data_IF_425398891579
#
_entry.id   IF_425398891579
#
_cell.length_a   1.000
_cell.length_b   1.000
_cell.length_c   1.000
_cell.angle_alpha   90.00
_cell.angle_beta   90.00
_cell.angle_gamma   90.00
#
_symmetry.space_group_name_H-M   'P 1'
#
loop_
_entity.id
_entity.type
_entity.pdbx_description
1 polymer ?
#
# COMPACT_ATOMS: atom_id res chain seq x y z
N UNK A 1 14.83 -11.79 2.19
CA UNK A 1 13.59 -12.04 1.76
C UNK A 1 13.68 -12.45 -0.10
N UNK A 2 13.01 -13.84 -0.07
CA UNK A 2 13.30 -14.42 -1.57
C UNK A 2 12.62 -13.38 -2.63
N UNK A 3 12.46 -12.68 -2.41
CA UNK A 3 11.50 -11.63 -3.60
C UNK A 3 11.21 -10.13 -3.00
N UNK A 4 11.73 -8.76 -3.62
CA UNK A 4 11.61 -7.56 -3.88
C UNK A 4 9.76 -7.50 -3.06
N UNK A 5 9.46 -6.85 -2.27
CA UNK A 5 8.04 -6.19 -1.82
C UNK A 5 8.05 -4.98 -1.83
N UNK A 6 6.69 -4.48 -2.01
CA UNK A 6 6.24 -2.83 -2.01
C UNK A 6 4.76 -3.09 -2.11
N UNK A 7 4.13 -1.60 -2.09
CA UNK A 7 2.90 -1.06 -2.40
C UNK A 7 2.80 -0.55 -4.11
N UNK A 8 1.50 -0.97 -4.68
CA UNK A 8 1.05 0.10 -5.63
C UNK A 8 0.87 1.10 -5.30
N UNK A 9 1.44 2.41 -5.79
CA UNK A 9 0.35 3.37 -6.14
C UNK A 9 0.06 3.78 -7.45
N UNK A 10 -1.36 4.44 -7.39
CA UNK A 10 -1.82 4.53 -8.39
C UNK A 10 -1.54 6.32 -8.34
N UNK A 11 -1.00 6.81 -9.99
CA UNK A 11 -0.78 7.92 -10.13
C UNK A 11 -1.79 8.68 -11.20
N UNK A 12 -2.16 10.20 -11.24
CA UNK A 12 -2.85 10.28 -12.21
C UNK A 12 -3.39 10.51 -13.46
N UNK A 13 -1.76 10.17 -13.94
CA UNK A 13 -1.60 9.22 -15.20
C UNK A 13 -1.79 8.21 -15.36
N UNK A 14 -2.65 7.44 -14.42
CA UNK A 14 -2.83 6.05 -14.60
C UNK A 14 -1.83 4.73 -14.34
N UNK A 15 -0.96 5.60 -14.38
CA UNK A 15 0.32 4.23 -13.98
C UNK A 15 0.48 3.70 -12.63
N UNK A 16 0.00 2.59 -12.46
CA UNK A 16 0.80 2.11 -10.89
C UNK A 16 1.83 1.86 -10.54
N UNK A 17 2.51 3.07 -9.87
CA UNK A 17 3.86 3.00 -9.41
C UNK A 17 4.27 1.75 -8.45
N UNK A 18 5.13 1.29 -8.38
CA UNK A 18 5.67 0.42 -7.43
C UNK A 18 6.97 1.12 -6.38
N UNK A 19 6.52 0.94 -4.97
CA UNK A 19 7.30 1.88 -3.99
C UNK A 19 7.32 0.78 -3.37
N UNK A 20 9.54 0.24 -3.31
CA UNK A 20 9.72 -0.58 -2.45
C UNK A 20 9.39 -0.65 -1.30
N UNK A 21 9.34 -1.57 -0.46
CA UNK A 21 9.17 -2.06 0.86
C UNK A 21 10.70 -2.61 1.31
N UNK A 22 10.63 -4.08 1.14
CA UNK A 22 11.92 -4.48 1.02
C UNK A 22 12.69 -5.27 -0.23
N UNK A 23 13.76 -5.07 0.03
CA UNK A 23 14.80 -5.62 -1.13
C UNK A 23 15.13 -6.96 -1.41
N UNK A 24 14.63 -7.40 -2.52
CA UNK A 24 15.47 -8.92 -2.57
C UNK A 24 16.43 -9.26 -2.03
N UNK A 25 16.39 -10.31 -1.28
CA UNK A 25 18.31 -10.46 -0.29
C UNK A 25 18.00 -10.06 0.86
N UNK A 26 17.35 -9.04 1.80
CA UNK A 26 17.12 -8.32 2.85
C UNK A 26 16.25 -9.39 3.78
N UNK A 27 16.48 -8.92 4.87
CA UNK A 27 16.31 -9.83 5.87
C UNK A 27 14.83 -9.62 6.61
N UNK A 28 13.90 -10.08 6.30
CA UNK A 28 12.34 -10.01 6.59
C UNK A 28 12.38 -9.14 7.74
N UNK A 29 12.11 -7.98 7.59
CA UNK A 29 11.93 -7.07 9.17
C UNK A 29 10.64 -7.64 9.99
N UNK A 30 11.40 -7.30 11.07
CA UNK A 30 10.40 -7.91 12.14
C UNK A 30 10.42 -6.22 12.93
N UNK A 31 8.92 -5.47 13.08
CA UNK A 31 8.33 -4.90 14.34
C UNK A 31 8.81 -3.20 13.41
N UNK A 32 9.37 -3.09 11.80
CA UNK A 32 9.64 -2.14 11.15
C UNK A 32 7.94 -2.11 10.92
N UNK A 33 8.17 -0.31 10.94
CA UNK A 33 6.56 0.18 9.96
C UNK A 33 6.98 1.19 8.82
N UNK A 34 6.55 1.31 8.14
CA UNK A 34 6.59 2.28 6.65
C UNK A 34 5.06 2.71 6.60
N UNK A 35 5.17 4.41 6.62
CA UNK A 35 3.65 5.27 6.20
C UNK A 35 3.76 6.10 5.13
N UNK A 36 2.45 5.65 4.11
CA UNK A 36 2.19 6.46 3.26
C UNK A 36 1.19 7.11 3.30
N UNK A 37 0.36 8.40 2.70
CA UNK A 37 -0.60 9.09 2.71
C UNK A 37 -1.06 8.83 1.31
N UNK A 38 -2.26 8.86 1.33
CA UNK A 38 -2.88 8.01 0.01
C UNK A 38 -4.32 9.47 -0.03
N UNK A 39 -4.49 9.68 -1.24
CA UNK A 39 -6.03 10.76 -1.60
C UNK A 39 -6.64 9.88 -2.93
N UNK A 40 -8.00 10.19 -2.91
CA UNK A 40 -8.29 9.89 -4.13
C UNK A 40 -7.73 10.51 -5.09
N UNK A 41 -7.10 9.41 -6.09
CA UNK A 41 -7.00 10.22 -7.37
C UNK A 41 -7.81 11.09 -8.28
N UNK A 42 -8.75 10.41 -8.76
CA UNK A 42 -10.37 11.11 -8.98
C UNK A 42 -11.08 11.93 -8.10
N UNK A 43 -11.84 12.83 -8.46
CA UNK A 43 -12.64 13.32 -7.47
C UNK A 43 -13.61 12.67 -7.12
N UNK A 44 -14.49 11.91 -7.71
CA UNK A 44 -15.63 11.37 -7.84
C UNK A 44 -15.27 9.70 -6.97
N UNK A 45 -13.94 9.30 -7.02
CA UNK A 45 -13.49 7.83 -6.33
C UNK A 45 -13.85 7.92 -5.04
N UNK A 46 -14.60 6.57 -4.60
CA UNK A 46 -15.11 7.17 -2.71
C UNK A 46 -14.34 5.89 -2.26
N UNK A 47 -12.92 5.44 -2.66
CA UNK A 47 -12.40 4.61 -2.19
C UNK A 47 -11.19 4.82 -2.06
N UNK A 48 -10.12 4.36 -1.26
CA UNK A 48 -8.79 3.90 -1.76
C UNK A 48 -8.31 2.39 -1.49
N UNK A 49 -7.54 2.13 -2.35
CA UNK A 49 -6.86 0.81 -2.23
C UNK A 49 -5.45 0.65 -1.93
N UNK A 50 -5.05 -0.12 -1.22
CA UNK A 50 -3.63 -0.35 -0.75
C UNK A 50 -3.75 -1.96 -1.29
N UNK A 51 -2.83 -1.55 -2.24
CA UNK A 51 -2.20 -2.79 -2.65
C UNK A 51 -0.80 -3.14 -2.79
N UNK A 52 -0.65 -4.41 -1.91
CA UNK A 52 0.90 -5.01 -1.74
C UNK A 52 0.82 -6.11 -2.80
N UNK A 53 2.60 -6.02 -3.01
CA UNK A 53 3.07 -6.90 -4.50
C UNK A 53 4.17 -7.40 -4.27
N UNK A 54 4.61 -8.18 -5.04
CA UNK A 54 5.76 -8.95 -4.95
C UNK A 54 6.45 -9.26 -6.41
N UNK A 55 7.59 -8.71 -6.40
CA UNK A 55 8.47 -8.75 -7.63
C UNK A 55 10.22 -9.78 -7.65
N UNK A 56 10.20 -10.53 -9.13
CA UNK A 56 11.38 -11.12 -8.95
C UNK A 56 12.52 -9.52 -9.08
N UNK A 57 12.18 -8.73 -9.55
CA UNK A 57 12.64 -7.97 -10.11
C UNK A 57 13.82 -7.06 -8.73
N UNK A 58 14.90 -6.96 -8.68
CA UNK A 58 15.85 -6.21 -7.73
C UNK A 58 15.13 -4.65 -7.42
N UNK A 59 14.73 -4.13 -8.27
CA UNK A 59 14.39 -2.70 -8.78
C UNK A 59 13.22 -2.66 -9.58
N UNK A 60 11.82 -3.15 -9.13
CA UNK A 60 10.88 -2.89 -10.37
C UNK A 60 10.24 -1.02 -9.72
N UNK A 61 9.90 -0.95 -10.86
CA UNK A 61 9.49 0.50 -11.37
C UNK A 61 7.45 0.67 -11.19
N UNK A 62 7.27 -0.33 -11.71
CA UNK A 62 5.44 -0.26 -11.91
C UNK A 62 5.09 -1.22 -11.33
N UNK A 63 3.76 -1.78 -11.04
CA UNK A 63 3.09 -2.73 -11.15
C UNK A 63 2.38 -4.06 -11.52
N UNK A 64 2.60 -2.99 -13.28
CA UNK A 64 1.92 -4.15 -14.11
C UNK A 64 2.68 -5.66 -14.84
N UNK A 65 3.61 -6.13 -13.89
CA UNK A 65 4.50 -7.41 -14.11
C UNK A 65 4.33 -7.60 -12.83
N UNK A 66 3.87 -7.37 -12.06
CA UNK A 66 3.99 -8.17 -10.39
C UNK A 66 3.24 -8.96 -9.93
N UNK A 67 3.35 -9.38 -9.21
CA UNK A 67 2.72 -10.31 -8.15
C UNK A 67 1.81 -9.62 -7.07
N UNK A 68 0.30 -9.46 -7.57
CA UNK A 68 -0.51 -9.25 -6.53
C UNK A 68 -0.27 -10.20 -5.63
N UNK A 69 0.05 -9.77 -4.24
CA UNK A 69 -0.44 -10.45 -3.06
C UNK A 69 -1.52 -10.40 -2.04
N UNK A 70 -2.16 -9.49 -1.75
CA UNK A 70 -3.34 -8.51 -1.35
C UNK A 70 -3.39 -7.29 -1.54
N UNK A 71 -4.83 -6.53 -0.34
CA UNK A 71 -5.18 -4.92 -0.73
C UNK A 71 -5.72 -4.84 0.89
N UNK A 72 -6.06 -3.64 0.86
CA UNK A 72 -6.79 -3.09 1.92
C UNK A 72 -7.63 -1.90 1.00
N UNK A 73 -9.31 -2.21 1.01
CA UNK A 73 -9.70 -1.03 0.22
C UNK A 73 -10.80 -0.49 1.54
N UNK A 74 -10.41 0.98 1.46
CA UNK A 74 -11.24 1.70 2.46
C UNK A 74 -12.10 2.61 2.04
N UNK A 75 -13.58 2.87 2.06
CA UNK A 75 -14.22 3.47 1.86
C UNK A 75 -13.84 5.17 2.30
N UNK A 76 -13.89 5.82 1.33
CA UNK A 76 -13.26 7.42 0.99
C UNK A 76 -14.56 8.22 0.44
N UNK A 77 -15.59 8.79 1.41
CA UNK A 77 -16.70 9.50 0.75
C UNK A 77 -16.15 10.74 0.18
N UNK A 78 -17.10 11.19 -0.93
CA UNK A 78 -17.15 12.72 -1.41
C UNK A 78 -17.43 13.57 -0.38
N UNK A 79 -16.70 14.45 -0.45
CA UNK A 79 -15.95 15.89 0.26
C UNK A 79 -15.34 17.19 -0.81
N UNK A 80 -15.73 18.36 -0.55
CA UNK A 80 -15.38 19.46 -1.38
C UNK A 80 -14.18 19.48 -1.20
N UNK A 81 -13.45 19.17 0.09
CA UNK A 81 -12.24 19.84 0.57
C UNK A 81 -11.00 18.21 0.76
N UNK A 82 -10.29 17.86 -0.63
CA UNK A 82 -9.72 17.04 -0.71
C UNK A 82 -8.71 16.51 0.34
N UNK A 83 -8.31 17.59 1.65
CA UNK A 83 -7.52 17.43 2.48
C UNK A 83 -8.35 16.21 3.64
N UNK A 84 -10.22 16.27 3.96
CA UNK A 84 -10.77 15.96 4.47
C UNK A 84 -10.94 14.38 3.92
N UNK A 85 -10.19 13.70 2.54
CA UNK A 85 -10.24 12.85 2.33
C UNK A 85 -9.00 11.79 2.57
N UNK A 86 -8.32 12.72 3.29
CA UNK A 86 -6.78 12.01 3.62
C UNK A 86 -7.05 10.47 4.41
N UNK A 87 -6.33 9.38 4.01
CA UNK A 87 -6.14 8.17 4.42
C UNK A 87 -4.60 8.18 4.59
N UNK A 88 -4.05 7.59 5.61
CA UNK A 88 -2.44 7.49 6.38
C UNK A 88 -2.62 5.56 6.47
N UNK A 89 -1.59 4.95 5.19
CA UNK A 89 -1.24 3.70 5.61
C UNK A 89 -0.08 3.59 5.88
N UNK A 90 -0.39 2.63 7.34
CA UNK A 90 0.53 1.84 8.03
C UNK A 90 1.15 0.55 7.79
N UNK A 91 2.84 0.40 7.27
CA UNK A 91 2.60 -1.13 6.79
C UNK A 91 3.76 -1.51 7.74
N UNK A 92 3.02 -2.87 8.82
CA UNK A 92 3.81 -2.72 9.81
C UNK A 92 4.43 -4.06 9.46
N UNK A 93 5.59 -4.57 9.45
CA UNK A 93 6.27 -5.99 9.13
C UNK A 93 6.14 -7.21 10.33
N UNK A 94 5.93 -8.42 10.28
CA UNK A 94 5.95 -9.30 11.50
C UNK A 94 6.83 -10.20 10.46
N UNK A 95 7.37 -10.12 9.76
CA UNK A 95 8.68 -11.07 9.13
C UNK A 95 7.86 -12.01 8.07
N UNK A 96 7.03 -12.53 8.25
CA UNK A 96 6.60 -12.97 6.95
C UNK A 96 4.90 -12.84 6.60
N UNK A 97 4.54 -11.88 7.12
CA UNK A 97 3.13 -11.05 6.82
C UNK A 97 3.55 -9.68 6.77
N UNK A 98 2.76 -9.16 6.19
CA UNK A 98 2.77 -6.82 6.31
C UNK A 98 1.21 -7.18 6.79
N UNK A 99 1.70 -6.37 8.31
CA UNK A 99 0.00 -6.03 8.31
C UNK A 99 -0.44 -4.48 8.25
N UNK A 100 -1.54 -4.06 6.92
CA UNK A 100 -1.90 -3.08 6.47
C UNK A 100 -2.73 -2.53 7.30
N UNK A 101 -2.62 -1.01 8.00
CA UNK A 101 -3.46 -0.30 8.82
C UNK A 101 -3.17 1.02 8.28
N UNK A 102 -5.21 1.41 7.99
CA UNK A 102 -5.32 2.45 7.26
C UNK A 102 -6.12 3.40 8.67
N UNK A 103 -5.55 4.52 8.45
CA UNK A 103 -6.81 5.54 9.22
C UNK A 103 -7.13 6.28 8.45
N UNK A 104 -8.20 6.79 8.52
CA UNK A 104 -8.89 8.24 8.03
C UNK A 104 -9.04 9.09 8.62
N UNK A 105 -9.42 10.41 7.93
CA UNK A 105 -9.02 11.76 8.86
C UNK A 105 -10.20 11.73 10.55
N UNK A 106 -11.13 10.78 10.47
CA UNK A 106 -12.13 11.05 11.33
C UNK A 106 -11.59 9.89 12.55
N UNK A 107 -10.14 9.35 12.14
CA UNK A 107 -9.10 8.29 13.37
C UNK A 107 -10.22 6.98 13.17
N UNK A 108 -10.65 6.71 12.28
CA UNK A 108 -11.38 5.44 11.70
C UNK A 108 -10.23 4.57 11.28
N UNK A 109 -9.80 2.84 11.90
CA UNK A 109 -8.91 2.29 11.88
C UNK A 109 -9.45 1.15 10.90
N UNK A 110 -8.88 0.58 10.02
CA UNK A 110 -9.43 -0.76 9.24
C UNK A 110 -7.69 -1.49 8.67
N UNK A 111 -7.98 -3.02 8.85
CA UNK A 111 -6.94 -3.54 9.40
C UNK A 111 -6.97 -4.78 8.67
N UNK A 112 -5.71 -5.20 7.61
CA UNK A 112 -5.62 -6.60 7.00
C UNK A 112 -4.18 -6.87 7.26
N UNK A 113 -4.22 -8.65 7.24
CA UNK A 113 -3.03 -9.12 7.01
C UNK A 113 -2.74 -9.97 5.47
N UNK A 114 -1.45 -9.36 5.27
CA UNK A 114 -1.04 -10.11 4.01
C UNK A 114 0.34 -10.88 3.74
N UNK A 115 -0.29 -11.82 3.98
CA UNK A 115 1.68 -12.72 3.64
C UNK A 115 2.04 -13.00 3.04
N UNK A 116 3.85 -12.72 3.10
CA UNK A 116 4.64 -13.17 2.28
C UNK A 116 5.18 -14.47 1.59
N UNK A 117 4.18 -14.91 1.14
CA UNK A 117 4.51 -16.65 0.29
C UNK A 117 5.01 -16.22 -0.91
#
# INVERSE_FOLDING_TARGET
>A
AAYTYGIGTRTKDRNDIFSILIHKGEELPLNRQEQFIGYPVEEDQLSITWNVYRSDKDEPETTSSETFLGNLMVDCPADEVKANRRQTGIFKFGGSEIRIVVENVKGEQFKKGVRLV
#
